data_IF_299950459485
#
_entry.id   IF_299950459485
#
_cell.length_a   1.000
_cell.length_b   1.000
_cell.length_c   1.000
_cell.angle_alpha   90.00
_cell.angle_beta   90.00
_cell.angle_gamma   90.00
#
_symmetry.space_group_name_H-M   'P 1'
#
loop_
_entity.id
_entity.type
_entity.pdbx_description
1 polymer ?
#
# COMPACT_ATOMS: atom_id res chain seq x y z
N UNK A 1 6.48 -2.81 0.16
CA UNK A 1 5.70 -3.59 -0.48
C UNK A 1 4.64 -4.08 -1.43
N UNK A 2 3.80 -5.17 -2.07
CA UNK A 2 3.43 -4.84 -2.92
C UNK A 2 2.34 -5.41 -2.38
N UNK A 3 1.04 -4.90 -3.28
CA UNK A 3 -0.53 -5.55 -3.41
C UNK A 3 -0.92 -6.11 -4.24
N UNK A 4 -0.96 -7.56 -4.17
CA UNK A 4 -1.74 -8.37 -5.86
C UNK A 4 -2.89 -7.68 -6.18
N UNK A 5 -4.15 -7.30 -5.19
CA UNK A 5 -5.31 -7.00 -5.83
C UNK A 5 -6.30 -6.63 -4.21
N UNK A 6 -7.14 -5.86 -4.77
CA UNK A 6 -7.95 -5.05 -3.71
C UNK A 6 -7.52 -3.96 -2.97
N UNK A 7 -7.00 -2.99 -3.98
CA UNK A 7 -6.78 -1.74 -3.36
C UNK A 7 -7.91 -0.88 -3.57
N UNK A 8 -7.80 0.38 -2.39
CA UNK A 8 -8.80 0.59 -1.44
C UNK A 8 -9.85 0.11 -1.00
N UNK A 9 -10.17 -0.67 -0.49
CA UNK A 9 -11.08 -1.78 0.04
C UNK A 9 -10.62 -1.88 1.52
N UNK A 10 -9.41 -0.87 2.08
CA UNK A 10 -8.71 -1.66 3.04
C UNK A 10 -9.74 -0.38 3.98
N UNK A 11 -9.64 0.87 3.60
CA UNK A 11 -10.80 1.75 4.63
C UNK A 11 -11.91 1.72 4.50
N UNK A 12 -12.47 0.95 3.84
CA UNK A 12 -14.11 0.17 3.32
C UNK A 12 -13.99 -1.13 4.12
N UNK A 13 -13.05 -1.62 5.15
CA UNK A 13 -13.61 -2.63 5.72
C UNK A 13 -13.16 -3.95 4.96
N UNK A 14 -12.92 -3.98 3.59
CA UNK A 14 -12.56 -4.96 2.99
C UNK A 14 -11.57 -6.53 3.11
N UNK A 15 -11.05 -6.44 2.18
CA UNK A 15 -10.04 -7.48 2.52
C UNK A 15 -8.75 -6.82 1.42
N UNK A 16 -8.09 -7.12 1.45
CA UNK A 16 -6.14 -6.88 1.20
C UNK A 16 -5.31 -8.03 0.86
N UNK A 17 -4.19 -7.99 -0.14
CA UNK A 17 -3.82 -9.04 -0.84
C UNK A 17 -2.39 -8.55 -0.83
N UNK A 18 -1.50 -8.00 0.24
CA UNK A 18 -0.48 -7.69 -0.02
C UNK A 18 0.56 -8.56 0.45
N UNK A 19 2.07 -8.40 -0.09
CA UNK A 19 3.16 -9.59 0.46
C UNK A 19 4.47 -7.97 0.31
N UNK A 20 5.17 -8.49 1.62
CA UNK A 20 6.35 -7.80 1.83
C UNK A 20 8.05 -7.73 0.40
N UNK A 21 8.37 -7.06 0.04
CA UNK A 21 9.20 -7.48 -0.98
C UNK A 21 10.72 -6.90 -0.27
N UNK A 22 11.63 -7.33 -1.05
CA UNK A 22 12.91 -7.65 -0.87
C UNK A 22 13.63 -6.03 -0.63
N UNK A 23 12.78 -5.04 -1.10
CA UNK A 23 13.39 -3.65 -0.92
C UNK A 23 12.72 -3.26 0.66
N UNK A 24 13.51 -2.29 1.63
CA UNK A 24 13.41 -2.03 2.77
C UNK A 24 14.26 -0.99 3.25
N UNK A 25 14.00 -0.27 4.27
CA UNK A 25 14.48 0.38 4.68
C UNK A 25 15.44 -0.05 5.73
N UNK A 26 16.48 0.30 5.92
CA UNK A 26 18.05 -0.12 7.42
C UNK A 26 18.07 0.63 8.03
N UNK A 27 17.87 1.02 9.48
CA UNK A 27 18.69 2.05 10.34
C UNK A 27 19.72 0.96 11.62
N UNK A 28 20.60 2.26 11.23
CA UNK A 28 21.53 2.18 12.64
C UNK A 28 20.96 2.95 13.77
N UNK A 29 20.54 2.38 14.94
CA UNK A 29 20.08 3.03 16.12
C UNK A 29 21.14 2.92 16.98
N UNK A 30 21.18 3.91 18.12
CA UNK A 30 22.21 3.67 19.07
C UNK A 30 21.27 4.62 20.40
N UNK A 31 20.62 4.40 21.31
CA UNK A 31 20.33 5.07 22.36
C UNK A 31 21.30 6.03 23.29
N UNK A 32 20.71 7.52 23.30
CA UNK A 32 22.08 8.39 23.45
C UNK A 32 21.60 9.03 25.18
N UNK A 33 20.93 8.66 25.62
CA UNK A 33 20.69 8.57 26.79
C UNK A 33 20.17 10.29 27.53
N UNK A 34 19.14 10.90 26.27
CA UNK A 34 18.52 11.75 26.41
C UNK A 34 17.09 11.78 25.93
N UNK A 35 16.33 13.18 25.78
CA UNK A 35 14.75 12.90 25.32
C UNK A 35 15.40 13.42 23.90
N UNK A 36 16.14 13.62 23.09
CA UNK A 36 16.21 13.88 22.07
C UNK A 36 16.32 12.66 20.50
N UNK A 37 15.64 13.14 19.54
CA UNK A 37 16.26 11.87 18.67
C UNK A 37 17.03 12.93 17.94
N UNK A 38 18.19 12.34 17.11
CA UNK A 38 18.88 12.88 16.22
C UNK A 38 18.94 11.87 14.90
N UNK A 39 18.65 12.57 13.87
CA UNK A 39 18.08 10.99 12.96
C UNK A 39 18.82 11.76 11.24
N UNK A 40 19.20 11.14 10.60
CA UNK A 40 20.26 11.44 9.00
C UNK A 40 19.60 10.76 8.24
N UNK A 41 19.17 11.06 7.27
CA UNK A 41 18.72 9.91 5.70
C UNK A 41 19.83 10.10 5.18
N UNK A 42 20.47 8.72 4.90
CA UNK A 42 21.45 9.27 4.17
C UNK A 42 21.63 9.30 2.32
N UNK A 43 20.23 8.90 2.42
CA UNK A 43 19.75 8.98 0.54
C UNK A 43 19.68 10.26 0.20
N UNK A 44 19.25 11.20 1.32
CA UNK A 44 18.40 12.21 1.06
C UNK A 44 20.15 13.57 1.36
N UNK A 45 20.66 12.97 2.18
CA UNK A 45 21.71 14.15 2.82
C UNK A 45 20.98 14.58 3.58
N UNK A 46 20.48 14.63 4.09
CA UNK A 46 19.61 15.49 5.88
C UNK A 46 19.76 14.94 6.62
N UNK A 47 19.95 15.61 7.55
CA UNK A 47 19.65 15.42 9.25
C UNK A 47 18.47 16.39 9.83
N UNK A 48 17.91 15.94 10.94
CA UNK A 48 17.07 16.90 11.73
C UNK A 48 17.12 16.05 13.49
N UNK A 49 16.99 16.89 14.07
CA UNK A 49 16.88 16.81 15.41
C UNK A 49 15.74 17.15 15.94
N UNK A 50 14.67 16.20 17.48
CA UNK A 50 13.54 16.73 17.88
C UNK A 50 13.62 16.08 19.14
N UNK A 51 12.85 16.64 20.03
CA UNK A 51 12.63 16.20 21.28
C UNK A 51 11.51 15.87 21.57
N UNK A 52 11.31 14.38 22.03
CA UNK A 52 10.49 13.12 22.38
C UNK A 52 8.96 14.08 23.31
N UNK A 53 9.57 15.02 23.84
CA UNK A 53 7.95 16.24 24.38
C UNK A 53 7.48 16.64 23.59
N UNK A 54 7.91 17.52 22.28
CA UNK A 54 7.89 18.58 21.43
C UNK A 54 6.26 18.52 20.80
N UNK A 55 5.46 19.29 20.77
CA UNK A 55 4.31 19.11 20.39
C UNK A 55 4.57 19.34 18.69
N UNK A 56 5.34 20.01 18.04
CA UNK A 56 4.77 19.77 16.84
C UNK A 56 6.07 19.02 16.16
N UNK A 57 5.66 18.57 15.46
CA UNK A 57 6.72 17.31 14.44
C UNK A 57 7.06 18.60 13.48
N UNK A 58 8.17 17.76 13.17
CA UNK A 58 9.36 18.66 12.54
C UNK A 58 9.35 18.43 11.35
N UNK A 59 9.45 19.84 9.94
CA UNK A 59 9.01 19.93 8.90
C UNK A 59 9.08 19.42 7.75
N UNK A 60 10.33 18.56 8.21
CA UNK A 60 11.14 17.45 6.77
C UNK A 60 9.48 16.18 7.19
N UNK A 61 9.10 16.15 6.04
CA UNK A 61 7.98 14.57 5.85
C UNK A 61 8.64 13.89 6.20
N UNK A 62 9.50 13.13 5.71
CA UNK A 62 10.51 11.99 6.48
C UNK A 62 10.71 11.69 8.46
N UNK A 63 11.16 13.00 8.24
CA UNK A 63 11.16 12.91 9.65
C UNK A 63 9.59 13.04 10.93
N UNK A 64 8.57 13.69 10.46
CA UNK A 64 7.43 13.25 10.76
C UNK A 64 7.15 11.96 11.15
N UNK A 65 7.25 10.88 10.09
CA UNK A 65 7.08 9.38 10.00
C UNK A 65 7.84 8.78 11.78
N UNK A 66 9.37 9.29 11.78
CA UNK A 66 10.13 9.00 13.04
C UNK A 66 9.68 9.34 13.83
N UNK A 67 9.27 10.63 14.13
CA UNK A 67 8.52 11.74 15.08
C UNK A 67 7.06 10.91 15.50
N UNK A 68 6.06 11.29 14.54
CA UNK A 68 5.02 9.73 14.73
C UNK A 68 4.83 8.84 15.60
N UNK A 69 5.99 7.81 15.18
CA UNK A 69 6.21 6.64 15.83
C UNK A 69 6.65 6.65 17.01
N UNK A 70 7.40 7.57 17.33
CA UNK A 70 7.59 7.54 19.21
C UNK A 70 6.88 7.88 19.71
N UNK A 71 5.95 9.28 19.59
CA UNK A 71 4.84 9.91 19.59
C UNK A 71 3.40 8.80 20.09
N UNK A 72 3.36 7.78 18.99
CA UNK A 72 2.34 6.78 18.81
C UNK A 72 2.66 5.86 20.06
N UNK A 73 3.84 5.40 20.41
CA UNK A 73 4.09 4.52 20.87
C UNK A 73 4.28 5.23 22.24
N UNK A 74 4.58 6.42 23.08
CA UNK A 74 4.79 6.51 24.06
C UNK A 74 2.95 7.01 24.69
N UNK A 75 2.30 7.11 23.17
CA UNK A 75 0.60 7.56 23.39
C UNK A 75 0.44 6.35 24.19
N UNK A 76 0.78 5.09 23.70
CA UNK A 76 0.21 3.74 23.98
C UNK A 76 0.68 2.98 25.22
N UNK A 77 1.42 3.83 26.13
CA UNK A 77 2.29 3.90 27.54
C UNK A 77 2.87 2.86 27.26
N UNK A 78 4.01 2.91 26.07
CA UNK A 78 5.59 2.60 25.82
C UNK A 78 6.53 3.53 26.19
N UNK A 79 7.61 3.09 26.20
CA UNK A 79 8.53 3.65 26.94
C UNK A 79 9.30 4.34 25.57
N UNK A 80 10.15 5.73 25.58
CA UNK A 80 11.12 6.12 24.48
C UNK A 80 12.36 6.40 25.47
N UNK A 81 13.90 6.55 24.77
CA UNK A 81 14.54 7.27 25.16
C UNK A 81 15.20 7.97 23.77
N UNK A 82 15.46 9.24 24.26
CA UNK A 82 16.60 9.60 22.83
C UNK A 82 17.43 8.59 22.51
N UNK A 83 17.94 8.77 21.16
CA UNK A 83 18.67 7.89 20.10
C UNK A 83 19.49 8.67 18.68
N UNK A 84 20.17 8.40 18.58
CA UNK A 84 20.82 8.99 17.46
C UNK A 84 20.58 7.60 16.14
N UNK A 85 19.93 8.10 15.45
CA UNK A 85 20.02 7.30 14.07
C UNK A 85 20.85 7.82 13.01
N UNK A 86 20.74 6.74 11.79
CA UNK A 86 21.10 6.72 10.38
C UNK A 86 20.33 5.73 9.85
N UNK A 87 20.05 5.92 8.85
CA UNK A 87 18.88 5.03 7.56
C UNK A 87 19.28 5.53 6.52
N UNK A 88 19.34 4.41 5.55
CA UNK A 88 19.06 4.21 3.97
C UNK A 88 18.09 3.13 3.29
N UNK A 89 17.59 3.36 2.11
CA UNK A 89 17.02 2.10 1.94
C UNK A 89 16.84 2.51 0.35
N UNK A 90 16.22 1.21 -0.20
CA UNK A 90 16.56 1.27 -1.83
C UNK A 90 14.54 1.13 -2.05
N UNK A 91 14.21 1.39 -1.12
CA UNK A 91 12.43 1.44 -1.78
C UNK A 91 12.34 2.85 -2.47
N UNK A 92 11.75 2.71 -3.64
CA UNK A 92 11.61 3.80 -4.49
C UNK A 92 10.81 4.71 -4.16
N UNK A 93 11.36 5.98 -4.07
CA UNK A 93 10.35 7.28 -3.43
C UNK A 93 9.05 7.68 -4.52
N UNK A 94 8.10 7.90 -4.47
CA UNK A 94 6.97 7.60 -4.84
C UNK A 94 6.42 6.83 -5.82
N UNK A 95 7.26 5.31 -5.90
CA UNK A 95 6.66 4.52 -6.97
C UNK A 95 5.99 3.76 -6.54
N UNK A 96 4.96 4.17 -5.64
CA UNK A 96 3.54 3.27 -5.12
C UNK A 96 3.88 2.23 -4.13
N UNK A 97 5.74 1.58 -3.72
CA UNK A 97 5.69 1.26 -2.86
C UNK A 97 5.74 1.19 -1.19
N UNK A 98 5.14 2.52 -0.90
CA UNK A 98 4.82 2.65 0.48
C UNK A 98 6.11 2.73 1.11
N UNK A 99 7.21 3.77 0.80
CA UNK A 99 8.31 4.08 1.20
C UNK A 99 8.24 5.13 2.90
N UNK A 100 7.08 5.28 2.85
CA UNK A 100 6.30 5.80 4.25
C UNK A 100 6.36 4.31 5.14
N UNK A 101 5.54 3.65 4.67
CA UNK A 101 4.89 2.34 6.05
C UNK A 101 6.38 2.13 5.97
N UNK A 102 7.35 1.37 5.06
CA UNK A 102 8.75 0.71 5.13
C UNK A 102 8.98 1.68 6.54
N UNK A 103 9.63 2.78 6.35
CA UNK A 103 10.44 3.79 7.84
C UNK A 103 9.37 3.86 9.15
N UNK A 104 7.69 4.05 9.03
CA UNK A 104 7.48 3.72 10.18
C UNK A 104 7.50 2.44 10.95
N UNK A 105 7.27 1.32 10.06
CA UNK A 105 7.21 -0.09 10.47
C UNK A 105 8.69 -0.37 11.05
N UNK A 106 9.80 -0.04 10.12
CA UNK A 106 10.95 -0.11 10.78
C UNK A 106 11.08 0.35 11.90
N UNK A 107 11.10 1.76 12.21
CA UNK A 107 11.30 2.47 13.44
C UNK A 107 10.56 1.87 14.45
N UNK A 108 9.21 1.54 14.19
CA UNK A 108 8.33 0.90 15.40
C UNK A 108 8.54 -0.31 16.19
N UNK A 109 9.09 -1.43 14.64
CA UNK A 109 9.81 -2.80 15.20
C UNK A 109 10.62 -2.43 15.93
N UNK A 110 12.17 -1.36 15.69
CA UNK A 110 13.18 -1.14 16.27
C UNK A 110 13.19 -0.84 17.21
N UNK A 111 12.20 0.18 17.92
CA UNK A 111 11.84 0.97 19.23
C UNK A 111 11.25 0.16 19.85
N UNK A 112 10.12 -1.10 19.43
CA UNK A 112 9.90 -2.17 20.26
C UNK A 112 10.58 -3.34 20.67
N UNK A 113 11.38 -3.63 19.90
CA UNK A 113 12.44 -4.53 20.03
C UNK A 113 13.31 -4.35 20.84
N UNK A 114 14.30 -2.80 21.32
CA UNK A 114 15.37 -2.63 21.92
C UNK A 114 14.86 -2.06 23.11
N UNK A 115 13.95 -1.38 23.09
CA UNK A 115 13.11 -1.21 24.59
C UNK A 115 12.17 -1.84 24.97
N UNK A 116 12.29 -3.31 24.91
CA UNK A 116 11.63 -4.36 25.13
C UNK A 116 9.77 -4.24 25.45
N UNK A 117 9.51 -2.96 25.18
CA UNK A 117 7.65 -2.65 25.07
C UNK A 117 6.80 -4.01 24.65
N UNK A 118 7.34 -5.22 24.20
CA UNK A 118 6.39 -6.31 24.32
C UNK A 118 5.07 -5.89 22.93
N UNK A 119 4.96 -5.19 22.40
CA UNK A 119 3.78 -4.50 21.26
C UNK A 119 3.81 -5.63 20.94
N UNK A 120 2.91 -6.20 20.50
CA UNK A 120 2.74 -7.24 19.04
C UNK A 120 2.27 -6.67 17.73
N UNK A 121 2.69 -7.64 16.60
CA UNK A 121 3.21 -7.07 15.17
C UNK A 121 1.63 -6.14 14.59
N UNK A 122 0.42 -6.50 15.22
CA UNK A 122 -0.86 -5.41 14.86
C UNK A 122 -0.96 -4.60 15.60
N UNK A 123 -0.48 -4.06 16.67
CA UNK A 123 0.05 -3.07 17.39
C UNK A 123 1.30 -2.25 16.69
N UNK A 124 2.28 -2.81 16.28
CA UNK A 124 3.34 -1.83 15.38
C UNK A 124 2.48 -1.01 14.29
N UNK A 125 1.94 -2.14 13.38
CA UNK A 125 1.37 -1.60 12.03
C UNK A 125 -0.05 -0.40 12.47
N UNK A 126 -0.98 -0.79 13.98
CA UNK A 126 -1.58 0.77 14.31
C UNK A 126 -0.72 1.69 14.19
N UNK A 127 0.36 1.75 14.89
CA UNK A 127 1.46 2.84 15.35
C UNK A 127 1.77 3.23 13.96
N UNK A 128 2.38 2.94 13.11
CA UNK A 128 2.75 3.16 11.67
C UNK A 128 1.13 3.92 10.86
N UNK A 129 0.03 3.28 10.98
CA UNK A 129 -1.67 4.12 10.56
C UNK A 129 -1.66 5.24 11.51
N UNK A 130 -1.50 5.14 12.63
CA UNK A 130 -1.79 6.38 13.31
C UNK A 130 -0.84 7.72 13.44
N UNK A 131 0.39 7.45 13.00
CA UNK A 131 1.47 8.14 12.25
C UNK A 131 1.01 9.13 11.26
N UNK A 132 0.96 8.03 10.04
CA UNK A 132 0.26 9.22 9.09
C UNK A 132 -1.36 10.06 9.22
N UNK A 133 -2.07 9.39 9.95
CA UNK A 133 -3.31 10.08 10.38
C UNK A 133 -3.27 10.94 11.05
N UNK A 134 -2.27 11.16 11.88
CA UNK A 134 -2.06 12.14 13.26
C UNK A 134 -1.06 13.06 13.10
N UNK A 135 0.08 12.48 11.96
CA UNK A 135 1.54 13.95 12.14
C UNK A 135 1.85 13.82 10.60
N UNK A 136 0.87 13.38 9.65
CA UNK A 136 1.20 13.65 8.21
C UNK A 136 -0.07 14.12 7.85
N UNK A 137 -1.26 13.37 7.93
CA UNK A 137 -2.68 13.76 7.42
C UNK A 137 -3.32 13.07 6.16
N UNK A 138 -2.51 11.93 5.97
CA UNK A 138 -3.02 11.26 4.88
C UNK A 138 -3.69 9.81 5.86
N UNK A 139 -5.51 9.64 5.44
CA UNK A 139 -6.25 8.88 6.09
C UNK A 139 -6.11 7.69 5.60
N UNK A 140 -4.90 7.01 5.29
CA UNK A 140 -4.99 5.68 4.77
C UNK A 140 -5.20 4.76 5.53
N UNK A 141 -5.74 3.39 4.77
CA UNK A 141 -6.00 1.82 5.33
C UNK A 141 -4.63 1.72 6.15
N UNK A 142 -4.85 0.17 6.60
CA UNK A 142 -3.59 -0.29 7.71
C UNK A 142 -2.76 -1.30 6.36
N UNK A 143 -3.07 -1.42 5.47
CA UNK A 143 -2.70 -2.35 4.76
C UNK A 143 -1.42 -2.07 4.24
N UNK A 144 -0.12 -1.04 4.32
CA UNK A 144 0.70 -1.20 3.71
C UNK A 144 1.84 -1.17 5.48
N UNK A 145 1.47 -0.60 6.48
CA UNK A 145 1.92 -0.70 7.48
C UNK A 145 1.59 -2.44 7.95
N UNK A 146 0.74 -3.18 7.95
CA UNK A 146 0.61 -4.47 8.10
C UNK A 146 0.91 -5.45 7.23
N UNK A 147 1.60 -5.13 5.81
CA UNK A 147 2.55 -5.83 5.03
C UNK A 147 3.87 -5.47 5.56
N UNK A 148 4.26 -4.56 5.83
CA UNK A 148 5.95 -4.18 6.10
C UNK A 148 6.21 -5.01 7.73
N UNK A 149 5.22 -5.38 8.76
CA UNK A 149 5.17 -6.13 9.76
C UNK A 149 5.19 -7.08 9.82
N UNK A 150 4.23 -7.77 8.95
CA UNK A 150 3.54 -9.34 8.94
C UNK A 150 4.10 -10.07 8.17
N UNK A 151 4.79 -9.29 6.79
CA UNK A 151 5.51 -9.88 5.98
C UNK A 151 6.24 -11.55 6.29
N UNK A 152 5.65 -12.78 5.14
CA UNK A 152 6.33 -13.61 5.27
C UNK A 152 6.76 -14.39 3.90
N UNK A 153 8.17 -14.96 3.51
CA UNK A 153 8.65 -14.79 2.15
C UNK A 153 7.96 -15.76 1.22
N UNK A 154 7.90 -15.74 0.53
CA UNK A 154 7.05 -16.70 -0.39
C UNK A 154 5.66 -16.61 -0.12
N UNK A 155 4.95 -15.70 0.57
CA UNK A 155 3.15 -15.78 0.71
C UNK A 155 2.60 -14.04 0.58
N UNK A 156 1.97 -14.23 -0.21
CA UNK A 156 0.63 -12.85 0.37
C UNK A 156 -0.04 -13.30 1.38
N UNK A 157 -0.73 -12.34 2.24
CA UNK A 157 -1.51 -12.27 2.93
C UNK A 157 -2.77 -11.30 2.87
N UNK A 158 -3.92 -12.66 2.86
CA UNK A 158 -5.39 -11.78 3.11
C UNK A 158 -5.69 -11.67 4.29
N UNK A 159 -5.73 -9.87 4.58
CA UNK A 159 -5.88 -9.18 5.69
C UNK A 159 -7.85 -8.69 5.49
N UNK A 160 -8.24 -9.33 6.74
CA UNK A 160 -9.90 -8.74 6.33
C UNK A 160 -9.42 -7.44 7.67
N UNK A 161 -9.63 -6.26 6.86
CA UNK A 161 -9.70 -4.80 7.40
C UNK A 161 -10.62 -4.60 8.30
N UNK A 162 -11.60 -5.50 8.09
CA UNK A 162 -12.78 -4.92 9.57
C UNK A 162 -12.46 -5.48 10.59
N UNK A 163 -12.02 -6.22 11.06
CA UNK A 163 -11.67 -7.30 12.03
C UNK A 163 -10.13 -7.37 12.47
N UNK A 164 -9.42 -7.63 11.52
CA UNK A 164 -7.57 -7.43 11.82
C UNK A 164 -7.30 -9.49 11.31
N UNK A 165 -8.08 -9.83 11.21
CA UNK A 165 -8.42 -11.60 10.86
C UNK A 165 -7.66 -11.84 9.39
N UNK A 166 -6.11 -12.49 9.47
CA UNK A 166 -5.43 -12.84 8.27
C UNK A 166 -5.24 -13.97 8.39
N UNK A 167 -4.59 -14.79 6.94
CA UNK A 167 -4.24 -15.79 6.63
C UNK A 167 -3.43 -16.15 5.54
N UNK A 168 -2.25 -16.34 5.25
CA UNK A 168 -1.05 -16.42 4.42
C UNK A 168 -1.75 -17.22 3.34
N UNK A 169 -1.42 -16.73 2.35
CA UNK A 169 -1.38 -17.65 0.95
C UNK A 169 0.29 -17.83 -0.34
N UNK A 170 0.42 -19.02 -0.25
CA UNK A 170 1.46 -19.26 -1.04
C UNK A 170 1.69 -18.39 -2.40
N UNK A 171 2.25 -18.14 -2.59
CA UNK A 171 2.82 -17.21 -3.87
C UNK A 171 4.20 -17.69 -3.98
N UNK A 172 4.27 -18.61 -5.28
CA UNK A 172 5.40 -18.79 -6.18
C UNK A 172 5.18 -18.51 -7.17
N UNK A 173 4.88 -17.21 -8.10
CA UNK A 173 4.91 -17.41 -9.48
C UNK A 173 6.09 -18.38 -10.72
N UNK A 174 6.80 -18.24 -10.00
CA UNK A 174 8.13 -18.93 -11.10
C UNK A 174 7.78 -20.42 -10.76
N UNK A 175 7.23 -20.51 -9.94
CA UNK A 175 7.34 -22.30 -9.79
C UNK A 175 5.99 -22.79 -11.18
N UNK A 176 5.40 -21.76 -11.20
CA UNK A 176 3.93 -22.16 -12.17
C UNK A 176 4.32 -20.88 -13.33
N UNK A 177 5.61 -20.90 -13.71
CA UNK A 177 6.50 -20.17 -15.22
C UNK A 177 5.87 -18.65 -15.00
N UNK A 178 5.85 -17.99 -14.12
CA UNK A 178 5.23 -16.41 -14.52
C UNK A 178 6.63 -15.98 -13.21
N UNK A 179 6.58 -14.28 -13.99
CA UNK A 179 7.14 -13.08 -12.74
C UNK A 179 6.40 -12.37 -12.59
N UNK A 180 6.81 -11.72 -11.29
CA UNK A 180 5.98 -10.53 -10.90
C UNK A 180 6.92 -9.38 -11.40
N UNK A 181 6.67 -8.37 -11.88
CA UNK A 181 7.36 -7.08 -12.55
C UNK A 181 6.36 -5.47 -12.00
N UNK A 182 7.28 -4.74 -11.27
CA UNK A 182 6.93 -3.37 -11.43
C UNK A 182 7.10 -2.54 -12.30
N UNK A 183 6.35 -1.43 -13.19
CA UNK A 183 6.42 -0.79 -14.01
C UNK A 183 6.11 0.75 -13.31
N UNK A 184 7.62 1.25 -13.02
CA UNK A 184 7.45 2.94 -12.71
C UNK A 184 6.72 3.87 -13.80
N UNK A 185 5.92 4.46 -13.89
CA UNK A 185 6.02 5.83 -14.39
C UNK A 185 6.52 6.40 -14.47
N UNK A 186 7.10 6.62 -13.47
CA UNK A 186 8.42 7.91 -12.72
C UNK A 186 7.23 9.29 -13.09
N UNK A 187 6.18 9.21 -12.72
CA UNK A 187 5.07 10.20 -12.54
C UNK A 187 4.52 10.31 -10.75
N UNK A 188 4.68 11.19 -10.46
CA UNK A 188 4.72 11.34 -9.05
C UNK A 188 3.61 12.78 -8.92
N UNK A 189 2.69 12.15 -7.80
CA UNK A 189 1.63 13.38 -7.54
C UNK A 189 1.79 13.00 -5.75
N UNK A 190 1.63 14.22 -5.36
CA UNK A 190 1.88 14.17 -3.47
C UNK A 190 0.22 13.63 -3.17
N UNK A 191 0.23 12.60 -1.84
CA UNK A 191 -1.41 12.58 -1.66
C UNK A 191 -1.44 13.03 -0.65
N UNK A 192 -0.85 13.49 0.17
CA UNK A 192 -0.90 14.98 0.60
C UNK A 192 -2.33 15.79 0.25
N UNK A 193 -3.65 16.20 1.24
CA UNK A 193 -4.17 17.38 0.86
C UNK A 193 -4.79 16.75 0.02
N UNK A 194 -4.90 15.52 -1.05
CA UNK A 194 -5.32 14.93 -2.42
C UNK A 194 -6.32 14.73 -2.97
N UNK A 195 -6.84 13.99 -3.57
CA UNK A 195 -7.75 13.66 -4.19
C UNK A 195 -7.60 11.99 -3.63
N UNK A 196 -7.05 11.22 -3.36
CA UNK A 196 -6.98 10.40 -2.38
C UNK A 196 -7.90 10.38 -1.03
N UNK A 197 -7.77 11.56 -0.19
CA UNK A 197 -9.20 11.74 1.21
C UNK A 197 -10.21 11.76 0.30
N UNK A 198 -10.47 12.49 -0.43
CA UNK A 198 -11.74 12.49 -0.91
C UNK A 198 -12.31 10.96 -1.78
N UNK A 199 -11.94 10.24 -2.17
CA UNK A 199 -11.94 8.52 -2.41
C UNK A 199 -12.97 8.15 -1.31
N UNK A 200 -12.32 8.57 -0.21
CA UNK A 200 -12.76 7.82 1.02
C UNK A 200 -13.66 8.25 1.41
N UNK A 201 -13.76 9.73 1.32
CA UNK A 201 -15.20 10.47 1.74
C UNK A 201 -16.33 10.36 1.00
N UNK A 202 -16.01 9.82 -0.03
CA UNK A 202 -17.05 9.31 -1.19
C UNK A 202 -17.58 8.16 -0.90
N UNK A 203 -16.75 7.26 -0.57
CA UNK A 203 -17.47 5.94 -0.01
C UNK A 203 -18.63 6.18 1.36
N UNK A 204 -17.63 7.07 2.56
CA UNK A 204 -18.29 7.04 4.06
C UNK A 204 -19.74 7.86 3.18
N UNK A 205 -19.97 8.25 2.63
CA UNK A 205 -21.58 9.36 2.12
C UNK A 205 -22.13 8.06 1.89
N UNK A 206 -21.83 7.69 0.54
CA UNK A 206 -22.48 6.09 0.30
C UNK A 206 -22.63 5.36 1.63
N UNK A 207 -21.97 5.06 2.30
CA UNK A 207 -22.50 4.39 3.50
C UNK A 207 -23.09 4.68 4.06
N UNK A 208 -23.25 5.99 4.82
CA UNK A 208 -24.63 6.75 5.65
C UNK A 208 -25.63 6.83 4.77
N UNK A 209 -25.61 6.94 3.32
CA UNK A 209 -26.73 6.88 3.00
C UNK A 209 -27.69 4.98 2.50
N UNK A 210 -26.94 4.34 2.49
CA UNK A 210 -26.93 2.92 2.91
C UNK A 210 -27.90 2.74 4.04
N UNK A 211 -27.19 2.88 4.81
CA UNK A 211 -27.19 2.88 6.55
C UNK A 211 -28.80 2.90 6.68
N UNK A 212 -28.98 4.46 5.99
CA UNK A 212 -30.77 4.69 6.31
C UNK A 212 -31.82 3.62 6.23
N UNK A 213 -31.10 2.65 5.31
CA UNK A 213 -32.52 1.72 4.82
C UNK A 213 -31.63 0.11 5.49
N UNK A 214 -30.54 0.18 5.30
CA UNK A 214 -29.84 -1.49 6.21
C UNK A 214 -28.84 -1.03 7.37
N UNK A 215 -29.27 -0.74 8.53
CA UNK A 215 -28.49 -0.17 9.82
C UNK A 215 -27.64 -0.94 9.98
N UNK A 216 -27.44 -2.40 9.67
CA UNK A 216 -26.08 -2.94 10.05
C UNK A 216 -25.30 -3.10 8.91
N UNK A 217 -24.94 -2.10 8.25
CA UNK A 217 -23.97 -1.65 7.58
C UNK A 217 -22.60 -0.62 7.61
N UNK A 218 -21.71 -1.47 8.27
CA UNK A 218 -20.83 -0.53 8.79
C UNK A 218 -19.76 -0.08 8.24
N UNK A 219 -19.16 -0.87 6.85
CA UNK A 219 -18.56 -0.97 5.77
C UNK A 219 -18.83 -0.39 4.50
N UNK A 220 -18.61 -0.77 3.21
CA UNK A 220 -19.15 -0.58 2.04
C UNK A 220 -18.95 -2.26 1.86
N UNK A 221 -17.95 -2.81 2.49
CA UNK A 221 -17.91 -4.03 2.25
C UNK A 221 -19.08 -5.13 2.51
N UNK A 222 -19.88 -4.47 3.86
CA UNK A 222 -21.48 -4.89 4.29
C UNK A 222 -22.42 -5.04 3.54
N UNK A 223 -21.86 -3.90 2.62
CA UNK A 223 -23.33 -3.31 1.69
C UNK A 223 -23.36 -4.90 0.44
N UNK A 224 -24.78 -4.47 -0.57
CA UNK A 224 -24.57 -5.15 -1.31
C UNK A 224 -24.62 -4.43 -2.84
N UNK A 225 -25.01 -4.62 -3.73
CA UNK A 225 -25.05 -4.20 -5.17
C UNK A 225 -26.65 -3.37 -5.26
N UNK A 226 -26.95 -4.26 -4.95
CA UNK A 226 -28.65 -3.76 -4.56
C UNK A 226 -29.19 -2.45 -3.88
N UNK A 227 -28.52 -2.74 -2.56
CA UNK A 227 -28.50 -1.46 -1.33
C UNK A 227 -28.13 -0.12 -1.58
N UNK A 228 -26.40 -0.29 -2.87
CA UNK A 228 -26.37 0.63 -3.43
C UNK A 228 -27.42 1.29 -4.30
N UNK A 229 -27.68 0.59 -5.11
CA UNK A 229 -28.83 0.95 -6.30
C UNK A 229 -30.35 1.62 -5.52
N UNK A 230 -31.06 1.16 -4.38
CA UNK A 230 -31.28 1.45 -3.56
C UNK A 230 -31.69 3.26 -3.18
N UNK A 231 -30.20 3.53 -3.22
CA UNK A 231 -30.14 5.23 -2.62
C UNK A 231 -29.30 5.65 -3.54
N UNK A 232 -29.48 5.27 -4.94
CA UNK A 232 -28.41 6.00 -6.34
C UNK A 232 -29.73 7.42 -6.43
N UNK A 233 -30.52 7.73 -6.40
CA UNK A 233 -31.20 8.90 -6.23
C UNK A 233 -30.54 9.87 -4.62
N UNK A 234 -30.33 9.50 -4.24
CA UNK A 234 -29.84 10.25 -2.69
C UNK A 234 -28.59 10.45 -2.60
N UNK A 235 -27.33 9.95 -3.50
CA UNK A 235 -25.71 10.34 -3.36
C UNK A 235 -25.36 10.93 -4.99
N UNK A 236 -24.70 11.11 -4.72
CA UNK A 236 -24.23 11.79 -6.01
C UNK A 236 -23.74 11.25 -7.32
N UNK A 237 -23.78 10.97 -8.29
CA UNK A 237 -23.31 9.84 -9.73
C UNK A 237 -21.55 9.73 -9.10
N UNK A 238 -20.87 10.71 -8.76
CA UNK A 238 -19.39 9.90 -8.40
C UNK A 238 -19.02 9.42 -6.95
N UNK A 239 -20.05 9.78 -5.62
CA UNK A 239 -20.05 8.76 -4.49
C UNK A 239 -20.62 7.57 -5.07
N UNK A 240 -21.99 6.89 -5.92
CA UNK A 240 -22.01 5.71 -6.50
C UNK A 240 -20.95 4.74 -7.10
N UNK A 241 -20.58 5.74 -8.19
CA UNK A 241 -19.41 4.72 -9.10
C UNK A 241 -18.42 4.37 -7.77
N UNK A 242 -17.46 5.30 -6.87
CA UNK A 242 -16.87 4.82 -6.41
C UNK A 242 -17.33 3.88 -5.42
N UNK A 243 -18.29 3.97 -4.82
CA UNK A 243 -18.72 2.64 -3.71
C UNK A 243 -19.04 1.21 -4.58
N UNK A 244 -19.66 1.43 -5.73
CA UNK A 244 -19.95 0.52 -6.44
C UNK A 244 -18.52 0.00 -7.09
N UNK A 245 -17.75 0.18 -7.22
CA UNK A 245 -15.99 0.12 -7.48
C UNK A 245 -15.68 -0.75 -6.13
N UNK A 246 -15.89 0.12 -4.82
CA UNK A 246 -15.60 -0.78 -3.82
C UNK A 246 -15.84 -2.22 -3.44
N UNK A 247 -17.27 -2.20 -3.23
CA UNK A 247 -18.09 -3.64 -3.28
C UNK A 247 -17.55 -4.49 -4.27
N UNK A 248 -17.86 -4.28 -5.63
CA UNK A 248 -17.01 -4.91 -6.61
C UNK A 248 -15.81 -5.41 -6.39
N UNK A 249 -14.71 -4.92 -5.70
CA UNK A 249 -13.24 -4.85 -5.68
C UNK A 249 -13.26 -6.19 -4.29
N UNK A 250 -13.85 -5.89 -3.67
CA UNK A 250 -14.42 -7.75 -2.65
C UNK A 250 -14.30 -8.76 -3.00
N UNK A 251 -15.60 -8.70 -4.13
CA UNK A 251 -15.71 -10.20 -4.76
C UNK A 251 -14.57 -10.41 -5.48
N UNK A 252 -13.68 -9.49 -6.60
CA UNK A 252 -12.89 -9.69 -7.26
C UNK A 252 -11.72 -10.07 -6.50
N UNK A 253 -11.66 -9.71 -5.35
CA UNK A 253 -10.16 -10.23 -4.64
C UNK A 253 -10.36 -11.57 -4.19
N UNK A 254 -11.84 -11.99 -3.36
CA UNK A 254 -12.50 -13.40 -3.26
C UNK A 254 -12.00 -14.38 -3.92
N UNK A 255 -12.34 -14.20 -5.46
CA UNK A 255 -12.18 -14.76 -6.54
C UNK A 255 -10.38 -15.00 -6.94
N UNK A 256 -9.95 -13.50 -6.82
CA UNK A 256 -8.53 -13.88 -6.94
C UNK A 256 -7.91 -14.91 -5.87
N UNK A 257 -8.29 -14.57 -4.57
CA UNK A 257 -7.84 -16.15 -3.47
C UNK A 257 -7.93 -17.32 -3.44
N UNK A 258 -8.95 -17.46 -4.20
CA UNK A 258 -9.72 -18.89 -4.80
C UNK A 258 -8.85 -19.67 -5.91
N UNK A 259 -8.74 -18.74 -6.91
CA UNK A 259 -7.97 -19.02 -8.29
C UNK A 259 -6.34 -19.30 -7.46
N UNK A 260 -5.41 -18.36 -7.02
CA UNK A 260 -4.15 -18.66 -5.84
C UNK A 260 -3.90 -19.98 -5.86
N UNK A 261 -4.69 -20.76 -4.51
CA UNK A 261 -5.10 -21.63 -4.26
C UNK A 261 -5.01 -22.84 -5.13
N UNK A 262 -5.64 -22.42 -6.20
CA UNK A 262 -5.82 -23.30 -7.39
C UNK A 262 -4.51 -23.55 -7.99
N UNK A 263 -3.34 -22.71 -8.39
CA UNK A 263 -2.78 -22.24 -9.20
C UNK A 263 -3.38 -21.95 -10.74
N UNK A 264 -4.40 -21.20 -10.44
CA UNK A 264 -5.23 -20.56 -11.78
C UNK A 264 -4.47 -19.12 -11.61
N UNK A 265 -3.56 -18.92 -12.46
CA UNK A 265 -2.70 -17.55 -12.38
C UNK A 265 -3.62 -16.82 -13.77
N UNK A 266 -4.14 -17.48 -14.92
CA UNK A 266 -5.05 -16.87 -15.35
C UNK A 266 -6.34 -16.15 -15.52
N UNK A 267 -6.61 -16.85 -14.12
CA UNK A 267 -7.99 -16.22 -13.27
C UNK A 267 -7.18 -15.14 -12.69
N UNK A 268 -6.34 -15.04 -11.98
CA UNK A 268 -5.36 -14.06 -10.70
C UNK A 268 -5.74 -12.79 -12.16
N UNK A 269 -5.05 -13.21 -13.00
CA UNK A 269 -4.79 -11.80 -14.40
C UNK A 269 -5.70 -11.06 -14.40
N UNK A 270 -6.64 -12.21 -15.15
CA UNK A 270 -7.84 -11.31 -15.50
C UNK A 270 -8.62 -10.59 -14.53
N UNK A 271 -8.80 -10.93 -13.22
CA UNK A 271 -9.30 -10.19 -12.16
C UNK A 271 -8.13 -9.09 -11.59
N UNK A 272 -7.04 -9.04 -12.28
CA UNK A 272 -5.97 -7.87 -11.67
C UNK A 272 -6.88 -6.85 -13.43
N UNK A 273 -6.93 -7.04 -14.64
CA UNK A 273 -7.38 -6.18 -15.29
C UNK A 273 -8.77 -5.81 -14.79
N UNK A 274 -9.49 -6.52 -14.17
CA UNK A 274 -10.58 -5.99 -13.53
C UNK A 274 -10.86 -4.75 -12.42
N UNK A 275 -9.74 -5.19 -11.40
CA UNK A 275 -9.37 -3.74 -10.95
C UNK A 275 -8.73 -2.67 -11.74
N UNK A 276 -8.06 -2.56 -12.56
CA UNK A 276 -7.46 -1.86 -13.17
C UNK A 276 -8.85 -0.97 -14.07
N UNK A 277 -9.07 -1.91 -14.65
CA UNK A 277 -10.57 -0.82 -15.07
C UNK A 277 -11.44 -0.40 -14.06
N UNK A 278 -11.81 -0.82 -12.71
CA UNK A 278 -12.47 -0.35 -11.75
C UNK A 278 -11.97 0.91 -11.43
N UNK A 279 -10.46 0.56 -11.22
CA UNK A 279 -9.39 1.87 -10.60
C UNK A 279 -9.08 2.97 -11.15
N UNK A 280 -9.53 3.04 -12.91
CA UNK A 280 -9.18 4.32 -13.81
C UNK A 280 -10.61 4.84 -13.87
N UNK A 281 -12.01 3.61 -14.76
CA UNK A 281 -12.85 4.43 -14.50
C UNK A 281 -14.33 4.74 -13.70
N UNK A 282 -13.83 3.84 -12.62
CA UNK A 282 -14.85 4.06 -11.83
C UNK A 282 -14.22 5.05 -10.85
N UNK A 283 -13.35 4.51 -10.17
CA UNK A 283 -12.69 5.08 -8.75
C UNK A 283 -11.74 6.10 -9.28
N UNK A 284 -11.06 6.44 -10.68
CA UNK A 284 -10.93 7.73 -11.10
C UNK A 284 -9.55 7.72 -10.36
N UNK A 285 -8.48 6.83 -10.55
CA UNK A 285 -6.95 6.78 -9.59
C UNK A 285 -6.08 6.34 -10.59
N UNK A 286 -6.32 6.78 -12.04
CA UNK A 286 -5.30 6.00 -12.70
C UNK A 286 -4.83 7.96 -13.63
N UNK A 287 -4.27 7.75 -14.44
CA UNK A 287 -3.57 9.00 -15.37
C UNK A 287 -3.40 7.94 -16.46
N UNK A 288 -2.88 8.83 -17.32
CA UNK A 288 -2.87 8.48 -19.29
C UNK A 288 -1.61 7.39 -19.25
N UNK A 289 -0.63 7.46 -18.27
CA UNK A 289 1.04 7.15 -18.12
C UNK A 289 0.56 5.54 -17.47
N UNK A 290 0.13 5.28 -16.51
CA UNK A 290 -0.68 4.33 -15.77
C UNK A 290 -1.27 3.52 -16.96
N UNK A 291 -2.74 4.17 -17.44
CA UNK A 291 -3.94 3.35 -18.17
C UNK A 291 -2.86 3.07 -19.40
N UNK A 292 -1.68 3.38 -20.46
CA UNK A 292 -1.31 2.76 -21.12
C UNK A 292 0.29 2.09 -20.86
N UNK A 293 0.43 1.88 -19.69
CA UNK A 293 1.23 0.73 -18.96
C UNK A 293 0.20 -0.26 -19.48
N UNK A 294 -0.64 -0.23 -18.85
CA UNK A 294 -1.45 -1.51 -18.73
C UNK A 294 -1.95 -2.24 -20.00
N UNK A 295 -2.61 -0.84 -20.95
CA UNK A 295 -2.12 -1.03 -22.34
C UNK A 295 -1.53 -2.07 -23.40
N UNK A 296 -0.09 -1.46 -22.97
CA UNK A 296 1.04 -2.15 -23.46
C UNK A 296 1.01 -3.21 -22.81
N UNK A 297 1.00 -3.16 -21.71
CA UNK A 297 1.10 -4.70 -20.77
C UNK A 297 -0.24 -5.93 -21.75
N UNK A 298 -1.37 -5.25 -21.74
CA UNK A 298 -2.29 -6.40 -22.09
C UNK A 298 -1.98 -6.56 -23.88
N UNK A 299 -1.43 -5.47 -24.82
CA UNK A 299 -0.81 -6.26 -25.95
C UNK A 299 0.44 -6.97 -26.34
N UNK A 300 0.96 -6.86 -25.08
CA UNK A 300 2.18 -7.81 -25.20
C UNK A 300 1.75 -9.43 -24.87
N UNK A 301 0.49 -9.57 -24.47
CA UNK A 301 -0.39 -10.54 -23.80
C UNK A 301 0.47 -10.68 -22.32
N UNK A 302 0.67 -9.62 -21.59
CA UNK A 302 0.94 -9.78 -20.21
C UNK A 302 -0.25 -10.71 -19.37
N UNK A 303 -0.39 -11.29 -18.68
CA UNK A 303 -1.45 -12.47 -17.79
C UNK A 303 -2.21 -11.34 -17.06
N UNK A 304 -1.87 -10.37 -16.26
CA UNK A 304 -2.27 -9.48 -15.48
C UNK A 304 -1.61 -8.25 -15.21
N UNK A 305 -2.32 -6.87 -15.28
CA UNK A 305 -1.22 -5.52 -15.09
C UNK A 305 -2.71 -4.89 -14.51
N UNK A 306 -2.06 -3.83 -13.91
CA UNK A 306 -3.18 -3.41 -12.51
C UNK A 306 -2.41 -1.83 -12.30
N UNK A 307 -2.81 -1.13 -11.92
CA UNK A 307 -2.70 0.28 -11.20
C UNK A 307 -1.96 -0.45 -9.28
N UNK A 308 -0.92 -0.21 -9.04
CA UNK A 308 -0.62 -0.85 -7.70
C UNK A 308 -0.52 1.06 -6.61
N UNK A 309 -0.76 0.50 -5.30
CA UNK A 309 -1.35 1.43 -4.10
C UNK A 309 -2.51 2.53 -4.96
N UNK A 310 -2.32 3.39 -3.98
CA UNK A 310 -3.39 4.80 -3.85
C UNK A 310 -3.47 5.37 -5.35
N UNK A 311 -2.71 5.14 -6.24
CA UNK A 311 -3.21 5.83 -7.87
C UNK A 311 -1.96 6.94 -7.78
N UNK A 312 -2.87 7.72 -8.59
CA UNK A 312 -2.57 9.10 -9.25
C UNK A 312 -1.05 9.12 -9.89
N UNK A 313 -0.46 8.01 -10.18
CA UNK A 313 1.08 7.80 -10.59
C UNK A 313 1.77 6.61 -9.73
N UNK A 314 2.94 6.25 -9.96
CA UNK A 314 3.64 5.30 -9.55
C UNK A 314 3.59 4.14 -10.10
N UNK A 315 3.17 2.60 -9.95
CA UNK A 315 4.14 1.25 -10.48
C UNK A 315 2.32 1.16 -10.70
N UNK A 316 2.28 0.06 -12.03
CA UNK A 316 1.95 -0.65 -12.28
C UNK A 316 2.15 -2.15 -11.85
N UNK A 317 1.87 -2.94 -11.59
CA UNK A 317 2.46 -4.37 -11.09
C UNK A 317 1.44 -5.06 -11.69
N UNK A 318 2.08 -6.30 -12.61
CA UNK A 318 2.46 -6.79 -13.84
C UNK A 318 2.63 -8.64 -13.27
N UNK A 319 1.76 -9.21 -13.57
CA UNK A 319 2.09 -10.61 -14.30
C UNK A 319 2.12 -11.21 -15.39
N UNK A 320 3.84 -11.80 -15.76
CA UNK A 320 4.13 -12.27 -16.82
C UNK A 320 4.57 -13.65 -16.54
N UNK A 321 3.96 -13.98 -17.96
CA UNK A 321 4.51 -15.83 -18.17
C UNK A 321 6.62 -15.63 -18.60
N UNK A 322 6.89 -16.42 -17.83
CA UNK A 322 8.46 -15.97 -18.52
C UNK A 322 8.85 -16.01 -19.50
N UNK A 323 8.41 -16.67 -20.54
CA UNK A 323 8.37 -17.03 -21.77
C UNK A 323 8.33 -15.32 -22.97
N UNK A 324 7.73 -14.59 -21.65
CA UNK A 324 7.23 -13.26 -22.57
C UNK A 324 7.97 -12.08 -21.85
N UNK A 325 8.55 -12.26 -21.06
CA UNK A 325 9.34 -11.50 -19.65
C UNK A 325 9.97 -10.00 -20.57
N UNK A 326 11.32 -10.91 -20.88
CA UNK A 326 12.15 -10.16 -22.09
C UNK A 326 11.77 -8.87 -23.02
N UNK A 327 10.61 -9.50 -23.52
CA UNK A 327 9.98 -8.75 -24.74
C UNK A 327 9.41 -8.02 -24.53
N UNK A 328 8.48 -8.42 -23.02
CA UNK A 328 7.63 -7.06 -22.61
C UNK A 328 8.08 -6.13 -21.91
N UNK A 329 9.58 -6.51 -21.51
CA UNK A 329 10.33 -5.10 -20.58
C UNK A 329 10.94 -4.51 -22.06
N UNK A 330 11.36 -4.89 -22.93
CA UNK A 330 12.06 -4.05 -23.90
C UNK A 330 10.95 -3.41 -24.62
N UNK A 331 9.58 -3.43 -25.01
CA UNK A 331 8.60 -2.87 -25.40
C UNK A 331 7.81 -2.39 -24.41
N UNK A 332 8.02 -1.95 -23.67
CA UNK A 332 7.27 -0.85 -22.83
C UNK A 332 8.13 0.16 -22.27
N UNK A 333 9.56 -0.28 -22.57
CA UNK A 333 10.40 0.80 -22.00
C UNK A 333 10.49 1.53 -23.56
N UNK A 334 10.30 0.94 -24.80
CA UNK A 334 10.81 1.48 -25.64
C UNK A 334 9.30 2.88 -26.22
N UNK A 335 8.39 1.77 -25.73
CA UNK A 335 7.01 2.76 -26.60
C UNK A 335 6.18 3.67 -25.33
N UNK A 336 7.02 3.51 -24.10
CA UNK A 336 6.40 4.77 -22.85
C UNK A 336 7.58 5.61 -22.97
N UNK A 337 8.80 5.40 -23.49
CA UNK A 337 9.74 6.64 -23.63
C UNK A 337 9.15 7.63 -25.17
N UNK A 338 8.55 6.70 -26.54
CA UNK A 338 8.30 7.08 -27.63
C UNK A 338 7.04 7.88 -27.24
N UNK A 339 5.89 7.32 -26.42
CA UNK A 339 5.03 7.99 -26.26
C UNK A 339 5.08 9.37 -25.02
N UNK A 340 6.00 9.58 -24.26
CA UNK A 340 5.90 10.54 -22.91
C UNK A 340 6.86 10.97 -23.17
N UNK A 341 8.14 10.78 -23.74
CA UNK A 341 9.98 11.24 -23.29
C UNK A 341 10.36 10.94 -21.87
N UNK A 342 9.24 10.12 -21.06
CA UNK A 342 10.04 9.87 -19.60
C UNK A 342 10.51 7.93 -20.12
N UNK A 343 11.77 7.92 -19.71
CA UNK A 343 12.18 6.38 -19.12
C UNK A 343 11.66 5.68 -17.92
N UNK A 344 10.05 4.62 -18.00
CA UNK A 344 9.99 4.33 -16.88
C UNK A 344 11.29 3.48 -16.56
N UNK A 345 10.90 2.95 -14.92
CA UNK A 345 12.05 1.78 -14.48
C UNK A 345 10.79 0.53 -14.13
N UNK A 346 11.90 -0.35 -14.24
CA UNK A 346 11.43 -1.88 -13.53
C UNK A 346 11.85 -2.33 -12.32
N UNK A 347 11.16 -3.04 -11.89
CA UNK A 347 11.40 -3.59 -10.37
C UNK A 347 11.06 -5.02 -10.61
N UNK A 348 11.63 -5.90 -10.81
CA UNK A 348 11.33 -7.64 -10.65
C UNK A 348 10.75 -7.81 -8.63
N UNK A 349 10.21 -8.48 -8.23
CA UNK A 349 9.22 -8.66 -7.37
C UNK A 349 9.65 -9.66 -6.82
N UNK A 350 10.51 -9.89 -5.39
CA UNK A 350 10.52 -10.88 -4.45
C UNK A 350 10.11 -10.75 -3.16
N UNK A 351 8.79 -11.73 -2.86
CA UNK A 351 8.54 -12.14 -2.25
C UNK A 351 9.14 -12.31 -0.48
N UNK A 352 9.06 -11.24 0.71
CA UNK A 352 10.14 -11.46 1.52
C UNK A 352 9.31 -11.26 2.62
N UNK A 353 10.40 -11.46 3.72
CA UNK A 353 9.81 -11.28 5.33
C UNK A 353 9.75 -10.02 5.54
N UNK A 354 9.19 -9.48 6.65
CA UNK A 354 8.67 -8.29 6.45
C UNK A 354 9.53 -7.99 7.83
N UNK A 355 9.52 -6.45 8.29
CA UNK A 355 10.40 -5.90 9.27
C UNK A 355 11.18 -7.18 10.46
N UNK A 356 12.45 -7.30 10.32
CA UNK A 356 13.36 -7.88 11.31
C UNK A 356 14.70 -7.36 11.63
N UNK A 357 15.17 -8.13 12.80
CA UNK A 357 16.33 -7.16 12.97
C UNK A 357 17.53 -8.29 11.85
N UNK A 358 18.47 -6.81 11.67
CA UNK A 358 19.72 -7.78 10.68
C UNK A 358 20.52 -8.30 11.39
N UNK A 359 21.00 -9.23 11.24
CA UNK A 359 22.39 -10.13 12.00
C UNK A 359 23.80 -9.33 11.76
#
# INVERSE_FOLDING_TARGET
RINLIGEHTDYNGGFVLPGAIDKGITPAIRFNGTDRVRATALDLNESVEFGLEENDAPDKLWAKYIFGVCREIIKRGGKVEGFDTIFTGDVPLGAGMSSSAALESTYAFAINDKMGLGFDKMTLAKIGQSTEHNYVGVKCGIMDQFASVHGKAGHLMRLDCKNGDFAYYPFDPEAHGYKVVLVDSCVKHELVGSPYNRRRESCERAVEAIRKNHPEVEFLRDAKREWLDEVIGCISTEDYIRALYAIEEVDRLLEACEALQKGDFETVGRKMYGTHIGMSVLYEVSCDELDFLNEVAKQCGVTGSRVMGGGFGGCTINLVKAELYDKFIETVKNRYREKFGIECKIYPVVISDGARKLQ
#
